data_IF_792404438084
#
_entry.id   IF_792404438084
#
_cell.length_a   1.000
_cell.length_b   1.000
_cell.length_c   1.000
_cell.angle_alpha   90.00
_cell.angle_beta   90.00
_cell.angle_gamma   90.00
#
_symmetry.space_group_name_H-M   'P 1'
#
loop_
_entity.id
_entity.type
_entity.pdbx_description
1 polymer ?
#
# COMPACT_ATOMS: atom_id res chain seq x y z
N UNK A 1 -15.64 12.48 -1.29
CA UNK A 1 -16.13 12.06 -2.09
C UNK A 1 -16.19 9.88 -3.00
N UNK A 2 -15.05 9.93 -2.57
CA UNK A 2 -14.86 8.39 -2.90
C UNK A 2 -15.78 7.68 -1.86
N UNK A 3 -15.89 8.29 -0.86
CA UNK A 3 -16.86 7.02 0.23
C UNK A 3 -18.47 6.96 -0.38
N UNK A 4 -19.36 8.17 -1.16
CA UNK A 4 -20.84 7.78 -1.80
C UNK A 4 -20.77 6.62 -2.76
N UNK A 5 -19.12 6.74 -3.46
CA UNK A 5 -19.76 5.97 -4.95
C UNK A 5 -19.18 4.59 -4.60
N UNK A 6 -19.14 4.24 -3.40
CA UNK A 6 -18.78 3.08 -3.02
C UNK A 6 -20.25 1.58 -2.87
N UNK A 7 -21.40 2.74 -3.09
CA UNK A 7 -22.81 1.81 -2.60
C UNK A 7 -22.76 1.32 -4.30
N UNK A 8 -21.94 1.88 -5.57
CA UNK A 8 -23.18 1.68 -6.62
C UNK A 8 -21.37 0.79 -7.13
N UNK A 9 -20.48 0.22 -6.88
CA UNK A 9 -19.76 -0.82 -7.93
C UNK A 9 -19.35 -2.18 -6.69
N UNK A 10 -19.96 -2.97 -7.24
CA UNK A 10 -19.49 -4.56 -6.87
C UNK A 10 -18.39 -4.13 -6.21
N UNK A 11 -17.77 -5.11 -4.88
CA UNK A 11 -16.46 -5.21 -4.39
C UNK A 11 -15.98 -6.51 -5.35
N UNK A 12 -14.97 -5.99 -6.26
CA UNK A 12 -14.03 -7.40 -6.81
C UNK A 12 -13.31 -8.39 -5.29
N UNK A 13 -13.13 -7.85 -4.43
CA UNK A 13 -12.56 -8.71 -3.75
C UNK A 13 -12.80 -8.66 -2.82
N UNK A 14 -12.28 -10.10 -1.75
CA UNK A 14 -12.83 -10.40 0.02
C UNK A 14 -12.97 -9.78 0.92
N UNK A 15 -13.72 -8.90 1.68
CA UNK A 15 -13.33 -8.03 3.09
C UNK A 15 -12.47 -8.52 3.53
N UNK A 16 -12.03 -9.57 3.69
CA UNK A 16 -10.60 -10.09 4.30
C UNK A 16 -9.52 -9.76 3.84
N UNK A 17 -9.22 -9.94 2.23
CA UNK A 17 -7.95 -9.59 2.09
C UNK A 17 -7.93 -7.72 2.08
N UNK A 18 -8.75 -7.07 2.02
CA UNK A 18 -8.83 -5.85 2.16
C UNK A 18 -8.36 -5.15 3.65
N UNK A 19 -9.06 -6.13 4.71
CA UNK A 19 -8.80 -5.48 5.97
C UNK A 19 -7.60 -6.16 6.44
N UNK A 20 -6.79 -7.47 5.58
CA UNK A 20 -5.63 -7.91 6.20
C UNK A 20 -4.48 -6.51 5.36
N UNK A 21 -4.68 -6.40 4.14
CA UNK A 21 -3.66 -5.16 4.10
C UNK A 21 -3.75 -3.96 4.18
N UNK A 22 -4.95 -3.27 5.10
CA UNK A 22 -5.17 -2.09 5.87
C UNK A 22 -4.51 -2.51 6.94
N UNK A 23 -4.72 -3.72 7.60
CA UNK A 23 -3.44 -4.27 9.17
C UNK A 23 -1.89 -4.04 8.54
N UNK A 24 -1.50 -4.55 7.27
CA UNK A 24 -0.55 -4.36 6.99
C UNK A 24 -0.11 -2.62 6.97
N UNK A 25 -0.57 -2.10 6.28
CA UNK A 25 -0.49 -0.54 6.76
C UNK A 25 -0.21 0.12 7.51
N UNK A 26 -1.16 -0.03 9.06
CA UNK A 26 -1.31 0.07 10.03
C UNK A 26 0.36 -0.21 10.73
N UNK A 27 0.27 -1.41 10.82
CA UNK A 27 1.69 -2.05 11.20
C UNK A 27 3.43 -1.46 11.06
N UNK A 28 2.98 -1.13 8.83
CA UNK A 28 4.25 -0.82 8.70
C UNK A 28 3.98 0.38 9.04
N UNK A 29 3.32 1.87 9.50
CA UNK A 29 3.66 2.79 9.76
C UNK A 29 3.98 2.83 11.35
N UNK A 30 3.46 2.16 12.30
CA UNK A 30 3.89 1.95 13.70
C UNK A 30 5.33 1.44 13.37
N UNK A 31 5.84 0.63 12.41
CA UNK A 31 7.70 0.22 13.23
C UNK A 31 8.01 1.00 11.88
N UNK A 32 7.83 2.13 11.31
CA UNK A 32 8.70 2.76 10.29
C UNK A 32 9.85 3.06 10.87
N UNK A 33 9.87 3.84 11.93
CA UNK A 33 10.88 4.80 12.72
C UNK A 33 11.91 3.39 13.10
N UNK A 34 11.22 2.73 13.57
CA UNK A 34 12.35 1.45 14.22
C UNK A 34 13.11 0.88 13.09
N UNK A 35 12.02 0.25 11.76
CA UNK A 35 12.75 -0.55 10.95
C UNK A 35 13.77 0.67 10.16
N UNK A 36 13.68 1.63 10.15
CA UNK A 36 14.79 3.12 9.59
C UNK A 36 15.58 3.08 10.31
N UNK A 37 16.06 2.95 11.54
CA UNK A 37 16.84 3.25 12.26
C UNK A 37 17.77 1.95 12.07
N UNK A 38 17.15 0.81 12.34
CA UNK A 38 17.93 -0.95 12.64
C UNK A 38 18.70 -0.66 11.26
N UNK A 39 18.01 -0.58 9.89
CA UNK A 39 18.50 -0.44 8.13
C UNK A 39 19.48 0.41 8.68
N UNK A 40 19.67 1.80 9.57
CA UNK A 40 21.09 2.61 9.03
C UNK A 40 22.03 1.75 9.51
N UNK A 41 22.09 1.51 10.85
CA UNK A 41 22.75 0.35 11.36
C UNK A 41 23.36 -0.80 10.79
N UNK A 42 22.48 -1.42 10.30
CA UNK A 42 22.90 -2.42 9.24
C UNK A 42 23.75 -2.16 8.58
N UNK A 43 23.57 -0.91 7.67
CA UNK A 43 23.77 -0.88 6.31
C UNK A 43 25.40 0.33 6.27
N UNK A 44 25.65 0.64 8.05
CA UNK A 44 26.98 1.24 8.43
C UNK A 44 28.31 0.33 8.34
N UNK A 45 29.35 0.68 7.30
CA UNK A 45 30.21 -0.37 6.93
C UNK A 45 31.42 0.08 8.18
N UNK A 46 31.26 1.36 9.00
CA UNK A 46 32.05 1.79 9.92
C UNK A 46 32.08 1.46 11.25
N UNK A 47 30.86 0.70 11.20
CA UNK A 47 30.42 -0.41 12.80
C UNK A 47 30.93 -1.86 12.83
N UNK A 48 31.17 -2.32 13.85
CA UNK A 48 31.93 -3.57 14.15
C UNK A 48 30.72 -4.59 13.53
N UNK A 49 31.24 -5.94 13.50
CA UNK A 49 30.06 -6.84 12.88
C UNK A 49 29.58 -6.95 13.53
N UNK A 50 29.53 -7.24 14.95
CA UNK A 50 28.73 -7.62 16.45
C UNK A 50 27.64 -6.95 16.42
N UNK A 51 28.08 -4.95 16.16
CA UNK A 51 26.64 -4.34 16.57
C UNK A 51 25.95 -4.28 15.39
N UNK A 52 26.01 -4.77 14.36
CA UNK A 52 25.28 -4.98 12.92
C UNK A 52 24.89 -6.01 13.08
N UNK A 53 25.29 -7.36 13.46
CA UNK A 53 24.64 -8.40 13.40
C UNK A 53 23.42 -8.52 14.76
N UNK A 54 23.60 -7.49 16.20
CA UNK A 54 22.57 -7.18 17.33
C UNK A 54 21.80 -6.58 16.85
N UNK A 55 21.57 -5.65 15.69
CA UNK A 55 21.10 -5.07 14.89
C UNK A 55 20.07 -5.72 13.79
N UNK A 56 20.97 -6.96 13.27
CA UNK A 56 20.12 -7.47 12.32
C UNK A 56 18.99 -8.35 13.23
N UNK A 57 19.50 -9.15 13.89
CA UNK A 57 18.41 -9.49 15.43
C UNK A 57 17.54 -9.38 15.72
N UNK A 58 17.19 -7.64 15.73
CA UNK A 58 16.37 -6.79 16.23
C UNK A 58 15.74 -6.80 15.32
N UNK A 59 16.02 -6.76 14.13
CA UNK A 59 15.19 -6.31 12.77
C UNK A 59 14.10 -7.54 12.54
N UNK A 60 14.87 -8.66 12.44
CA UNK A 60 14.29 -10.20 12.29
C UNK A 60 13.03 -10.07 13.16
N UNK A 61 13.24 -9.94 14.80
CA UNK A 61 12.22 -10.15 16.17
C UNK A 61 11.25 -9.08 15.36
N UNK A 62 11.21 -8.28 14.55
CA UNK A 62 9.63 -7.13 14.04
C UNK A 62 8.99 -8.39 13.64
N UNK A 63 7.29 -7.74 13.35
CA UNK A 63 6.46 -8.52 13.30
C UNK A 63 6.76 -8.21 11.14
N UNK A 64 6.60 -9.56 10.99
CA UNK A 64 6.75 -9.23 9.63
C UNK A 64 6.05 -8.83 8.28
N UNK A 65 4.51 -8.38 8.86
CA UNK A 65 3.66 -7.74 8.56
C UNK A 65 3.91 -6.13 8.68
N UNK A 66 5.19 -5.62 9.42
CA UNK A 66 5.58 -4.50 9.39
C UNK A 66 6.37 -3.93 8.07
N UNK A 67 6.52 -4.50 7.56
CA UNK A 67 7.47 -4.75 6.38
C UNK A 67 6.33 -3.80 5.39
N UNK A 68 7.06 -2.55 4.77
CA UNK A 68 6.58 -1.47 3.41
C UNK A 68 6.40 -2.73 2.40
N UNK A 69 7.08 -3.43 2.20
CA UNK A 69 7.05 -4.18 0.52
C UNK A 69 6.29 -5.36 0.61
N UNK A 70 5.55 -5.71 1.94
CA UNK A 70 4.27 -6.89 1.68
C UNK A 70 3.10 -6.21 1.84
N UNK A 71 2.96 -4.68 1.48
CA UNK A 71 1.78 -3.82 1.07
C UNK A 71 0.97 -4.15 0.25
N UNK A 72 0.46 -4.48 -0.66
CA UNK A 72 -0.52 -4.22 -2.02
C UNK A 72 -1.13 -2.69 -2.37
N UNK A 73 -0.98 -2.22 -3.20
CA UNK A 73 -1.64 -1.47 -4.26
C UNK A 73 -3.23 -1.84 -4.59
N UNK A 74 -4.12 -1.49 -4.10
CA UNK A 74 -5.52 -1.81 -4.07
C UNK A 74 -6.14 -0.91 -4.32
N UNK A 75 -7.16 -1.14 -5.23
CA UNK A 75 -8.45 -0.18 -5.58
C UNK A 75 -8.91 0.43 -4.50
N UNK A 76 -9.38 1.85 -3.98
CA UNK A 76 -10.24 1.85 -3.00
C UNK A 76 -11.55 1.34 -3.30
N UNK A 77 -11.73 1.26 -4.40
CA UNK A 77 -13.29 1.31 -4.31
C UNK A 77 -13.82 -0.42 -4.77
N UNK A 78 -12.78 -0.90 -5.46
CA UNK A 78 -13.45 -1.95 -5.56
C UNK A 78 -12.26 -3.07 -4.65
N UNK A 79 -11.26 -2.98 -4.24
CA UNK A 79 -10.14 -4.13 -3.84
C UNK A 79 -9.35 -4.43 -4.65
N UNK A 80 -9.55 -4.21 -5.78
CA UNK A 80 -8.76 -4.74 -6.94
C UNK A 80 -7.60 -4.93 -6.50
N UNK A 81 -6.74 -5.68 -6.50
CA UNK A 81 -5.07 -5.87 -6.62
C UNK A 81 -4.14 -5.84 -7.36
N UNK A 82 -4.76 -5.31 -8.64
CA UNK A 82 -4.33 -5.36 -10.19
C UNK A 82 -4.70 -4.17 -10.98
N UNK A 83 -3.81 -3.95 -11.52
CA UNK A 83 -4.26 -3.05 -12.45
C UNK A 83 -4.95 -1.48 -11.79
N UNK A 84 -4.08 -1.12 -10.85
CA UNK A 84 -4.35 -0.16 -10.15
C UNK A 84 -3.18 1.07 -10.50
N UNK A 85 -4.45 2.52 -10.60
CA UNK A 85 -3.25 3.94 -10.57
C UNK A 85 -2.99 4.41 -9.27
N UNK A 86 -1.16 4.45 -9.12
CA UNK A 86 -1.14 4.55 -7.99
C UNK A 86 -1.41 5.84 -7.21
N UNK A 87 -1.48 6.81 -8.46
CA UNK A 87 -1.80 8.89 -8.09
C UNK A 87 -3.58 8.63 -7.73
N UNK A 88 -3.89 7.94 -8.70
CA UNK A 88 -5.85 8.44 -8.04
C UNK A 88 -6.07 6.92 -7.07
N UNK A 89 -5.05 5.91 -6.80
CA UNK A 89 -5.20 4.70 -6.12
C UNK A 89 -6.81 4.18 -6.22
N UNK A 90 -7.21 3.97 -7.56
CA UNK A 90 -8.66 3.61 -8.35
C UNK A 90 -7.56 2.31 -9.30
N UNK A 91 -8.62 1.20 -9.65
CA UNK A 91 -7.89 0.20 -10.83
C UNK A 91 -8.80 0.96 -12.18
N UNK A 92 -7.67 -0.09 -13.29
CA UNK A 92 -8.37 0.56 -14.32
C UNK A 92 -9.63 0.57 -15.11
N UNK A 93 -10.34 -0.15 -14.51
CA UNK A 93 -11.83 -0.34 -14.79
C UNK A 93 -12.66 0.54 -14.18
N UNK A 94 -12.02 1.11 -12.53
CA UNK A 94 -13.15 1.85 -12.09
C UNK A 94 -12.78 3.15 -12.60
N UNK A 95 -11.39 3.83 -13.07
CA UNK A 95 -11.10 4.82 -13.58
C UNK A 95 -11.76 5.15 -14.88
N UNK A 96 -11.72 4.06 -15.94
CA UNK A 96 -12.78 4.19 -17.00
C UNK A 96 -14.39 3.95 -16.86
N UNK A 97 -15.08 3.82 -15.92
CA UNK A 97 -16.66 3.70 -15.54
C UNK A 97 -16.55 5.13 -15.21
N UNK A 98 -15.57 5.82 -14.31
CA UNK A 98 -15.78 7.30 -13.51
C UNK A 98 -15.74 8.11 -14.17
N UNK A 99 -14.67 7.85 -15.40
CA UNK A 99 -14.26 8.88 -16.40
C UNK A 99 -15.18 9.35 -17.25
N UNK A 100 -16.19 8.12 -17.41
CA UNK A 100 -17.15 7.96 -18.82
C UNK A 100 -18.14 8.79 -17.80
N UNK A 101 -18.64 8.72 -16.23
CA UNK A 101 -19.58 9.42 -15.79
C UNK A 101 -19.23 11.01 -15.57
N UNK A 102 -18.28 11.45 -15.84
CA UNK A 102 -17.46 12.67 -15.75
C UNK A 102 -17.66 12.94 -14.13
N UNK A 103 -17.16 12.05 -13.15
CA UNK A 103 -16.83 11.92 -11.81
C UNK A 103 -15.33 12.36 -11.53
N UNK A 104 -14.30 12.20 -12.81
CA UNK A 104 -12.75 12.40 -12.36
C UNK A 104 -12.64 13.88 -13.14
N UNK A 105 -12.23 15.15 -12.27
CA UNK A 105 -12.00 16.07 -13.03
C UNK A 105 -10.58 16.19 -13.59
N UNK A 106 -10.54 17.06 -14.54
CA UNK A 106 -9.38 16.75 -15.20
C UNK A 106 -9.32 15.52 -16.48
N UNK A 107 -9.99 14.62 -16.53
CA UNK A 107 -9.61 13.60 -16.94
C UNK A 107 -10.45 13.52 -18.46
N UNK A 108 -9.96 13.71 -19.34
CA UNK A 108 -10.19 13.98 -21.06
C UNK A 108 -10.03 12.70 -22.08
N UNK A 109 -10.85 12.03 -22.65
CA UNK A 109 -10.47 11.18 -23.22
C UNK A 109 -10.16 11.22 -24.74
N UNK A 110 -8.67 10.55 -25.18
CA UNK A 110 -7.95 10.57 -26.11
C UNK A 110 -8.69 10.12 -27.34
N UNK A 111 -9.52 9.34 -27.60
CA UNK A 111 -9.96 8.86 -28.82
C UNK A 111 -11.66 8.64 -28.62
N UNK A 112 -12.70 8.73 -29.49
CA UNK A 112 -14.12 8.52 -29.44
C UNK A 112 -14.35 7.35 -29.58
#
# INVERSE_FOLDING_TARGET
MFHLLKKEIINMAKMSSINKNNRRIKLSNRFFNRRKALKKIIMNKNLSLEERFKAQQKLSKLPRNSAKIRIRNRCQITGRPHGVYRKLKISRIALRQLGLQGKIPGMIKSSW
#
